data_IF_087873784874
#
_entry.id   IF_087873784874
#
_cell.length_a   1.000
_cell.length_b   1.000
_cell.length_c   1.000
_cell.angle_alpha   90.00
_cell.angle_beta   90.00
_cell.angle_gamma   90.00
#
_symmetry.space_group_name_H-M   'P 1'
#
loop_
_entity.id
_entity.type
_entity.pdbx_description
1 polymer ?
#
# COMPACT_ATOMS: atom_id res chain seq x y z
N UNK A 1 10.12 -22.20 -44.59
CA UNK A 1 10.83 -22.07 -43.34
C UNK A 1 9.39 -20.69 -42.07
N UNK A 2 9.28 -21.53 -40.86
CA UNK A 2 7.94 -21.03 -39.86
C UNK A 2 9.10 -20.31 -38.63
N UNK A 3 8.94 -19.02 -39.15
CA UNK A 3 9.86 -18.34 -38.53
C UNK A 3 9.51 -18.18 -36.84
N UNK A 4 10.26 -18.96 -35.92
CA UNK A 4 9.96 -18.62 -34.73
C UNK A 4 10.04 -17.46 -34.21
N UNK A 5 10.57 -16.88 -34.45
CA UNK A 5 10.89 -15.52 -33.89
C UNK A 5 9.85 -14.67 -33.49
N UNK A 6 8.57 -14.41 -34.68
CA UNK A 6 7.86 -13.59 -33.90
C UNK A 6 6.59 -14.05 -32.94
N UNK A 7 7.09 -15.61 -32.07
CA UNK A 7 6.33 -16.14 -31.22
C UNK A 7 7.19 -15.94 -29.74
N UNK A 8 8.36 -15.44 -30.03
CA UNK A 8 9.17 -15.13 -28.69
C UNK A 8 9.03 -13.66 -28.79
N UNK A 9 8.76 -12.60 -29.52
CA UNK A 9 8.67 -11.71 -29.24
C UNK A 9 7.12 -11.54 -28.87
N UNK A 10 6.31 -12.52 -29.55
CA UNK A 10 4.82 -11.64 -28.29
C UNK A 10 5.02 -12.48 -26.76
N UNK A 11 5.92 -13.29 -26.59
CA UNK A 11 5.58 -13.60 -25.67
C UNK A 11 6.42 -12.91 -24.21
N UNK A 12 7.39 -12.05 -24.65
CA UNK A 12 8.03 -11.06 -24.13
C UNK A 12 7.25 -10.23 -23.75
N UNK A 13 6.94 -9.59 -24.70
CA UNK A 13 5.95 -8.68 -24.52
C UNK A 13 4.59 -8.95 -23.72
N UNK A 14 4.32 -9.57 -23.58
CA UNK A 14 3.30 -10.26 -22.75
C UNK A 14 3.50 -10.28 -21.27
N UNK A 15 4.88 -10.39 -20.88
CA UNK A 15 5.58 -10.40 -19.53
C UNK A 15 5.76 -8.97 -18.88
N UNK A 16 5.54 -8.07 -20.02
CA UNK A 16 5.76 -6.75 -19.59
C UNK A 16 4.71 -5.69 -19.22
N UNK A 17 3.42 -6.63 -19.12
CA UNK A 17 2.35 -6.33 -18.37
C UNK A 17 1.81 -7.17 -17.12
N UNK A 18 2.27 -7.74 -16.53
CA UNK A 18 2.15 -8.42 -15.23
C UNK A 18 0.86 -7.08 -14.10
N UNK A 19 0.02 -6.56 -14.57
CA UNK A 19 -0.97 -5.81 -13.98
C UNK A 19 -0.01 -5.86 -12.06
N UNK A 20 0.58 -5.63 -11.46
CA UNK A 20 0.54 -5.66 -10.24
C UNK A 20 -0.53 -5.29 -9.31
N UNK A 21 -0.71 -6.89 -8.83
CA UNK A 21 -2.00 -7.30 -7.90
C UNK A 21 -1.66 -6.96 -6.81
N UNK A 22 -0.60 -6.79 -5.95
CA UNK A 22 -0.60 -6.90 -4.69
C UNK A 22 0.84 -5.56 -4.47
N UNK A 23 0.81 -5.34 -2.93
CA UNK A 23 1.59 -4.41 -2.45
C UNK A 23 1.97 -4.45 -1.04
N UNK A 24 2.94 -4.46 -0.70
CA UNK A 24 3.29 -4.69 0.54
C UNK A 24 2.95 -2.93 1.28
N UNK A 25 2.45 -3.36 2.75
CA UNK A 25 2.45 -2.20 3.67
C UNK A 25 2.85 -2.41 4.72
N UNK A 26 2.60 -0.92 5.63
CA UNK A 26 3.22 -1.04 7.11
C UNK A 26 2.90 0.34 7.59
N UNK A 27 1.98 0.32 8.65
CA UNK A 27 1.03 1.77 9.29
C UNK A 27 2.28 2.18 10.55
N UNK A 28 2.67 3.32 10.56
CA UNK A 28 3.60 3.87 11.93
C UNK A 28 2.67 4.64 12.73
N UNK A 29 3.27 4.78 13.99
CA UNK A 29 2.79 6.15 14.88
C UNK A 29 3.90 6.94 15.12
N UNK A 30 5.00 6.99 14.67
CA UNK A 30 5.91 7.81 15.06
C UNK A 30 6.57 8.17 13.67
N UNK A 31 6.04 9.09 13.56
CA UNK A 31 6.31 11.08 12.99
C UNK A 31 6.85 10.22 11.91
N UNK A 32 7.32 9.24 11.67
CA UNK A 32 7.76 8.58 9.97
C UNK A 32 8.30 7.22 9.73
N UNK A 33 8.04 6.76 8.47
CA UNK A 33 8.22 5.11 8.24
C UNK A 33 9.33 4.80 8.47
N UNK A 34 9.74 4.44 9.61
CA UNK A 34 11.10 3.75 10.39
C UNK A 34 11.12 2.79 10.73
N UNK A 35 12.17 1.78 9.25
CA UNK A 35 11.81 0.38 9.54
C UNK A 35 12.85 -0.10 11.09
N UNK A 36 13.34 1.12 11.85
CA UNK A 36 14.07 0.53 12.93
C UNK A 36 13.08 1.05 14.41
N UNK A 37 11.65 1.47 14.29
CA UNK A 37 11.01 1.28 14.89
C UNK A 37 10.79 0.72 15.92
N UNK A 38 9.68 0.61 17.16
CA UNK A 38 9.65 -0.80 18.28
C UNK A 38 8.80 -0.97 17.50
N UNK A 39 8.29 -2.44 17.97
CA UNK A 39 7.31 -3.25 17.57
C UNK A 39 5.95 -2.60 18.10
N UNK A 40 5.82 -1.77 19.02
CA UNK A 40 4.59 -0.98 19.74
C UNK A 40 4.05 0.49 18.58
N UNK A 41 5.48 0.53 17.86
CA UNK A 41 5.23 1.67 17.27
C UNK A 41 4.91 1.58 15.76
N UNK A 42 4.47 -0.04 15.43
CA UNK A 42 4.65 0.19 13.92
C UNK A 42 3.31 -1.31 13.83
N UNK A 43 2.13 -1.16 12.86
CA UNK A 43 1.57 -2.35 12.46
C UNK A 43 1.97 -3.06 11.02
N UNK A 44 2.38 -4.46 10.73
CA UNK A 44 2.53 -5.29 11.18
C UNK A 44 3.45 -4.67 12.21
N UNK A 45 4.11 -5.72 13.49
CA UNK A 45 5.25 -5.60 14.26
C UNK A 45 6.13 -5.73 14.26
N UNK A 46 7.46 -4.45 13.95
CA UNK A 46 8.61 -4.58 13.73
C UNK A 46 9.22 -5.71 14.42
N UNK A 47 10.10 -6.79 13.77
CA UNK A 47 10.82 -6.79 12.75
C UNK A 47 9.74 -8.23 11.86
N UNK A 48 8.57 -8.14 12.39
CA UNK A 48 7.89 -8.96 11.39
C UNK A 48 7.76 -8.20 9.71
N UNK A 49 7.53 -9.38 8.98
CA UNK A 49 7.05 -9.02 7.31
C UNK A 49 6.17 -8.05 7.48
N UNK A 50 6.05 -6.90 6.51
CA UNK A 50 5.52 -5.87 6.05
C UNK A 50 4.22 -6.68 5.84
N UNK A 51 2.50 -6.05 6.14
CA UNK A 51 1.30 -6.41 5.07
C UNK A 51 1.21 -6.81 3.83
N UNK A 52 1.03 -7.39 3.40
CA UNK A 52 0.68 -7.68 1.83
C UNK A 52 -1.07 -7.34 1.66
N UNK A 53 -1.04 -7.13 0.43
CA UNK A 53 -2.50 -6.45 0.39
C UNK A 53 -3.13 -6.55 -1.19
N UNK A 54 -3.76 -7.44 -1.50
CA UNK A 54 -4.14 -7.07 -2.82
C UNK A 54 -4.96 -5.60 -3.47
N UNK A 55 -4.66 -5.21 -4.47
CA UNK A 55 -5.03 -4.24 -5.24
C UNK A 55 -6.68 -3.94 -5.03
N UNK A 56 -7.32 -2.96 -4.98
CA UNK A 56 -8.50 -2.77 -4.86
C UNK A 56 -9.09 -3.44 -3.43
N UNK A 57 -8.46 -3.87 -2.32
CA UNK A 57 -9.04 -4.05 -0.81
C UNK A 57 -8.94 -3.49 -0.10
N UNK A 58 -9.72 -3.40 0.85
CA UNK A 58 -10.07 -2.43 1.96
C UNK A 58 -9.08 -3.11 3.22
N UNK A 59 -8.24 -2.46 3.67
CA UNK A 59 -7.26 -2.69 4.88
C UNK A 59 -7.25 -1.95 6.14
N UNK A 60 -7.94 -3.06 6.94
CA UNK A 60 -8.40 -2.32 8.34
C UNK A 60 -7.12 -2.58 9.48
N UNK A 61 -6.33 -1.71 10.06
CA UNK A 61 -5.52 -1.90 10.98
C UNK A 61 -5.90 -1.72 12.45
N UNK A 62 -5.30 -1.83 13.46
CA UNK A 62 -5.88 -1.87 15.04
C UNK A 62 -6.31 -0.44 15.32
N UNK A 63 -7.39 -0.82 16.09
CA UNK A 63 -8.06 0.51 16.78
C UNK A 63 -7.37 1.26 17.74
N UNK A 64 -7.66 2.06 17.99
CA UNK A 64 -7.37 2.79 19.38
C UNK A 64 -6.08 3.26 19.22
N UNK A 65 -5.24 3.21 18.78
CA UNK A 65 -3.78 3.63 18.58
C UNK A 65 -3.59 4.85 17.17
N UNK A 66 -2.93 5.79 17.69
CA UNK A 66 -2.88 6.90 16.61
C UNK A 66 -1.83 6.56 15.37
N UNK A 67 -2.30 6.07 14.25
CA UNK A 67 -1.30 5.86 13.41
C UNK A 67 -1.23 6.76 12.37
N UNK A 68 -0.43 7.47 12.16
CA UNK A 68 0.00 8.83 11.11
C UNK A 68 0.80 8.64 10.00
N UNK A 69 1.66 7.38 9.99
CA UNK A 69 1.50 6.95 8.36
C UNK A 69 1.65 6.05 7.97
N UNK A 70 1.58 5.78 6.73
CA UNK A 70 1.20 4.23 5.57
C UNK A 70 2.26 4.46 4.73
N UNK A 71 3.00 3.64 4.76
CA UNK A 71 3.92 3.07 3.61
C UNK A 71 3.01 2.29 2.58
N UNK A 72 3.62 2.42 1.55
CA UNK A 72 3.25 1.66 0.83
C UNK A 72 4.41 1.29 -0.07
N UNK A 73 4.57 -0.21 -0.32
CA UNK A 73 6.00 -0.81 -1.20
C UNK A 73 5.91 -0.61 -2.80
N UNK A 74 5.21 0.16 -3.20
CA UNK A 74 4.66 0.44 -4.87
C UNK A 74 4.60 1.72 -5.43
N UNK A 75 5.54 2.54 -5.84
CA UNK A 75 6.00 4.13 -6.19
C UNK A 75 4.67 4.43 -7.66
N UNK A 76 3.63 3.64 -7.50
CA UNK A 76 2.48 4.20 -8.47
C UNK A 76 0.86 3.75 -8.08
N UNK A 77 0.95 3.26 -7.06
CA UNK A 77 -0.69 2.84 -6.97
C UNK A 77 -1.10 4.36 -6.34
N UNK A 78 -1.89 4.34 -6.93
CA UNK A 78 -3.34 5.60 -6.49
C UNK A 78 -3.62 4.99 -4.60
N UNK A 79 -3.51 5.89 -3.24
CA UNK A 79 -4.09 5.41 -2.37
C UNK A 79 -4.93 6.42 -1.50
N UNK A 80 -5.71 5.83 -1.00
CA UNK A 80 -6.92 6.37 -0.23
C UNK A 80 -6.97 5.66 0.89
N UNK A 81 -6.13 7.30 2.26
CA UNK A 81 -6.65 6.92 3.90
C UNK A 81 -8.07 6.81 4.14
N UNK A 82 -8.31 6.26 5.36
CA UNK A 82 -9.75 6.51 5.78
C UNK A 82 -9.25 6.97 7.54
N UNK A 83 -10.71 7.74 7.80
CA UNK A 83 -10.07 7.56 9.58
C UNK A 83 -11.25 6.67 10.20
N UNK A 84 -12.36 6.05 9.46
CA UNK A 84 -12.93 4.88 10.08
C UNK A 84 -12.24 3.34 9.99
N UNK A 85 -12.92 2.39 10.64
CA UNK A 85 -12.21 1.03 10.06
C UNK A 85 -13.38 0.90 8.61
N UNK A 86 -13.11 -0.37 7.85
CA UNK A 86 -13.20 -0.79 6.93
C UNK A 86 -13.97 0.32 5.45
N UNK A 87 -12.78 1.22 5.67
CA UNK A 87 -13.11 2.01 4.63
C UNK A 87 -13.61 3.10 4.36
N UNK A 88 -14.44 3.46 5.38
CA UNK A 88 -15.51 4.51 6.11
C UNK A 88 -14.87 6.08 6.90
N UNK A 89 -15.48 6.78 6.54
CA UNK A 89 -14.98 8.30 6.99
C UNK A 89 -14.69 9.02 6.26
N UNK A 90 -13.85 9.96 6.58
CA UNK A 90 -12.98 11.49 6.24
C UNK A 90 -12.03 10.64 5.33
N UNK A 91 -11.34 10.93 3.57
CA UNK A 91 -10.62 10.33 3.09
C UNK A 91 -9.88 11.31 2.17
N UNK A 92 -8.59 10.99 2.88
CA UNK A 92 -7.35 11.38 1.77
C UNK A 92 -7.09 10.77 0.53
N UNK A 93 -7.31 10.81 -1.16
CA UNK A 93 -6.29 10.79 -2.26
C UNK A 93 -4.98 10.82 -1.73
N UNK A 94 -3.94 10.09 -2.10
CA UNK A 94 -2.51 10.41 -1.97
C UNK A 94 -1.96 9.74 -3.02
N UNK A 95 -1.06 9.80 -3.82
CA UNK A 95 0.20 9.68 -4.65
C UNK A 95 1.27 8.66 -3.44
N UNK A 96 1.12 7.30 -3.79
CA UNK A 96 2.07 6.67 -3.43
C UNK A 96 3.67 7.10 -3.22
N UNK A 97 3.52 8.11 -2.55
CA UNK A 97 5.04 8.70 -1.93
C UNK A 97 5.73 7.95 -1.00
N UNK A 98 5.89 6.48 -0.92
CA UNK A 98 6.02 5.94 0.33
C UNK A 98 5.61 5.73 1.91
N UNK A 99 5.39 7.00 2.34
CA UNK A 99 5.10 7.24 3.74
C UNK A 99 3.98 8.56 3.87
N UNK A 100 2.78 8.29 3.62
CA UNK A 100 1.51 8.38 3.40
C UNK A 100 1.33 8.82 4.28
N UNK A 101 0.62 10.03 4.98
CA UNK A 101 0.08 11.10 6.06
C UNK A 101 -1.64 10.78 5.81
N UNK A 102 -2.57 10.91 7.00
CA UNK A 102 -3.90 10.95 7.00
C UNK A 102 -4.50 12.41 6.65
N UNK A 103 -5.62 12.35 6.61
CA UNK A 103 -6.17 13.57 7.13
C UNK A 103 -6.31 14.33 7.85
N UNK A 104 -5.86 16.12 8.26
CA UNK A 104 -5.25 16.38 9.65
C UNK A 104 -6.40 16.34 10.55
N UNK A 105 -6.33 15.68 11.35
CA UNK A 105 -6.85 15.50 13.03
C UNK A 105 -7.29 14.33 13.34
N UNK A 106 -7.05 13.64 12.24
CA UNK A 106 -7.77 11.94 12.14
C UNK A 106 -6.06 11.30 12.40
N UNK A 107 -6.03 10.25 13.04
CA UNK A 107 -5.48 8.06 12.68
C UNK A 107 -6.02 7.89 11.45
N UNK A 108 -5.07 6.89 10.95
CA UNK A 108 -5.26 5.72 10.03
C UNK A 108 -5.96 5.18 10.72
N UNK A 109 -6.82 4.57 9.78
CA UNK A 109 -7.93 3.32 10.65
C UNK A 109 -8.18 1.94 9.90
N UNK A 110 -8.31 2.85 8.52
CA UNK A 110 -8.31 1.54 7.13
C UNK A 110 -7.82 2.50 6.03
N UNK A 111 -7.08 1.86 4.74
CA UNK A 111 -6.63 2.07 3.58
C UNK A 111 -7.20 1.31 2.15
N UNK A 112 -7.43 1.67 1.29
CA UNK A 112 -7.33 0.87 0.00
C UNK A 112 -6.14 1.43 -1.06
N UNK A 113 -5.97 0.69 -2.06
CA UNK A 113 -4.75 1.02 -2.68
C UNK A 113 -5.44 0.81 -4.31
N UNK A 114 -5.38 1.54 -5.53
CA UNK A 114 -5.73 0.85 -6.78
C UNK A 114 -4.62 1.57 -7.70
N UNK A 115 -4.50 0.27 -8.80
CA UNK A 115 -4.03 0.68 -10.22
C UNK A 115 -4.00 2.21 -10.44
N UNK A 116 -2.97 2.49 -11.02
CA UNK A 116 -2.91 3.68 -11.81
C UNK A 116 -3.97 3.81 -12.65
N UNK A 117 -4.45 5.21 -13.41
CA UNK A 117 -5.68 4.99 -14.13
C UNK A 117 -4.87 5.22 -15.40
#
# INVERSE_FOLDING_TARGET
MKSPLLASVLLAVAQLAAAQTQYNWRVYNNGGCDHNSSAAATFPPNPAPAGIADVDTCISVPQGIDWNRLEVGIGTLEMFTFCGDHCTGDVLETDDTGCNLPPPGCAIASFIGFPPE
#
